data_IF_243719754739
#
_entry.id   IF_243719754739
#
_cell.length_a   1.000
_cell.length_b   1.000
_cell.length_c   1.000
_cell.angle_alpha   90.00
_cell.angle_beta   90.00
_cell.angle_gamma   90.00
#
_symmetry.space_group_name_H-M   'P 1'
#
loop_
_entity.id
_entity.type
_entity.pdbx_description
1 polymer ?
#
# COMPACT_ATOMS: atom_id res chain seq x y z
N UNK A 1 10.88 -12.00 -15.93
CA UNK A 1 11.64 -12.51 -15.28
C UNK A 1 12.64 -12.79 -14.09
N UNK A 2 11.66 -12.32 -13.10
CA UNK A 2 12.30 -11.91 -11.57
C UNK A 2 11.03 -11.82 -10.52
N UNK A 3 10.44 -12.80 -10.62
CA UNK A 3 9.80 -13.22 -9.52
C UNK A 3 9.86 -14.71 -8.71
N UNK A 4 10.51 -15.48 -9.44
CA UNK A 4 10.47 -17.16 -8.97
C UNK A 4 11.82 -17.16 -8.00
N UNK A 5 12.63 -16.05 -7.55
CA UNK A 5 13.81 -16.23 -6.50
C UNK A 5 13.39 -15.53 -5.04
N UNK A 6 12.57 -15.28 -5.01
CA UNK A 6 11.89 -15.18 -3.45
C UNK A 6 11.05 -16.45 -3.23
N UNK A 7 10.45 -17.45 -4.13
CA UNK A 7 10.12 -18.11 -3.24
C UNK A 7 10.77 -19.57 -2.70
N UNK A 8 12.04 -19.50 -2.88
CA UNK A 8 13.28 -20.25 -2.58
C UNK A 8 13.83 -19.97 -1.33
N UNK A 9 13.83 -18.56 -1.00
CA UNK A 9 14.37 -18.58 0.38
C UNK A 9 13.36 -18.49 1.68
N UNK A 10 12.44 -18.89 1.63
CA UNK A 10 11.65 -18.96 2.45
C UNK A 10 11.48 -20.79 3.37
N UNK A 11 12.34 -21.29 4.12
CA UNK A 11 12.56 -22.79 4.44
C UNK A 11 10.71 -23.15 4.50
N UNK A 12 10.90 -24.43 3.61
CA UNK A 12 9.16 -25.06 3.42
C UNK A 12 9.19 -25.10 4.75
N UNK A 13 8.52 -24.21 5.81
CA UNK A 13 8.30 -24.68 7.24
C UNK A 13 8.12 -26.26 7.06
N UNK A 14 8.14 -27.08 7.99
CA UNK A 14 8.02 -28.19 7.97
C UNK A 14 6.71 -28.58 8.46
N UNK A 15 6.06 -27.95 7.97
CA UNK A 15 3.81 -27.86 8.53
C UNK A 15 4.05 -29.28 8.46
N UNK A 16 4.74 -30.51 8.69
CA UNK A 16 4.35 -32.01 8.97
C UNK A 16 4.17 -32.19 10.32
N UNK A 17 5.08 -31.04 11.17
CA UNK A 17 4.74 -31.19 12.34
C UNK A 17 3.84 -30.03 13.31
N UNK A 18 3.00 -31.43 14.10
CA UNK A 18 1.85 -30.22 14.62
C UNK A 18 2.44 -29.41 15.75
N UNK A 19 3.04 -27.81 15.51
CA UNK A 19 3.78 -26.98 16.45
C UNK A 19 2.33 -26.47 17.76
N UNK A 20 3.17 -26.09 18.78
CA UNK A 20 1.93 -25.67 19.60
C UNK A 20 2.53 -24.42 20.16
N UNK A 21 1.38 -23.47 20.52
CA UNK A 21 1.93 -21.79 20.85
C UNK A 21 2.84 -22.09 21.67
N UNK A 22 3.86 -21.17 21.48
CA UNK A 22 4.58 -20.43 22.08
C UNK A 22 6.45 -22.18 21.87
N UNK A 23 6.05 -22.69 20.47
CA UNK A 23 7.47 -23.18 19.97
C UNK A 23 8.27 -22.30 19.32
N UNK A 24 9.63 -22.37 19.02
CA UNK A 24 10.24 -21.33 18.26
C UNK A 24 11.26 -21.99 17.93
N UNK A 25 11.29 -22.28 16.35
CA UNK A 25 11.84 -22.66 15.55
C UNK A 25 13.20 -21.79 15.05
N UNK A 26 14.72 -21.58 15.32
CA UNK A 26 15.43 -20.95 14.46
C UNK A 26 16.42 -21.13 13.28
N UNK A 27 16.31 -19.87 12.60
CA UNK A 27 16.90 -20.28 10.86
C UNK A 27 18.26 -19.54 11.20
N UNK A 28 19.13 -19.51 10.10
CA UNK A 28 20.47 -18.71 9.94
C UNK A 28 20.16 -17.30 9.80
N UNK A 29 18.97 -16.31 9.78
CA UNK A 29 18.80 -14.90 9.65
C UNK A 29 17.45 -14.86 10.47
N UNK A 30 17.08 -15.68 11.80
CA UNK A 30 15.92 -15.03 12.26
C UNK A 30 15.49 -16.45 12.99
N UNK A 31 14.58 -16.18 13.29
CA UNK A 31 13.10 -17.15 14.28
C UNK A 31 11.99 -16.98 14.03
N UNK A 32 11.24 -18.35 13.88
CA UNK A 32 9.75 -18.43 13.82
C UNK A 32 9.20 -19.03 15.18
N UNK A 33 8.09 -18.01 15.77
CA UNK A 33 7.09 -18.17 16.67
C UNK A 33 6.16 -18.71 16.60
N UNK A 34 5.61 -19.80 16.92
CA UNK A 34 4.61 -20.26 16.37
C UNK A 34 3.30 -19.66 17.77
N UNK A 35 2.07 -19.40 17.70
CA UNK A 35 1.08 -18.67 18.33
C UNK A 35 -0.15 -19.30 18.42
N UNK A 36 -0.04 -20.29 17.56
CA UNK A 36 -1.29 -21.34 17.50
C UNK A 36 -1.40 -23.02 17.47
N UNK A 37 -2.12 -23.97 17.98
CA UNK A 37 -3.58 -24.05 17.32
C UNK A 37 -4.08 -22.92 18.86
N UNK A 38 -3.77 -22.99 20.13
CA UNK A 38 -4.42 -22.10 21.33
C UNK A 38 -3.20 -21.14 21.15
N UNK A 39 -4.59 -20.14 20.70
CA UNK A 39 -4.03 -18.81 20.59
C UNK A 39 -3.10 -18.54 22.58
N UNK A 40 -2.23 -17.78 22.47
CA UNK A 40 -1.86 -17.17 23.97
C UNK A 40 -2.16 -15.83 24.47
N UNK A 41 -3.21 -15.44 25.41
CA UNK A 41 -3.60 -14.47 26.09
C UNK A 41 -2.68 -13.52 26.22
N UNK A 42 -2.70 -12.83 24.81
CA UNK A 42 -2.01 -11.36 25.20
C UNK A 42 -2.96 -10.39 25.85
N UNK A 43 -2.27 -9.85 27.57
CA UNK A 43 -3.12 -8.50 27.63
C UNK A 43 -3.11 -7.29 27.19
N UNK A 44 -2.98 -7.21 26.10
CA UNK A 44 -2.86 -6.06 25.23
C UNK A 44 -3.97 -5.85 24.05
N UNK A 45 -4.70 -5.31 24.07
CA UNK A 45 -5.52 -5.13 22.59
C UNK A 45 -5.33 -5.18 21.60
N UNK A 46 -5.95 -5.57 20.72
CA UNK A 46 -5.36 -5.69 19.28
C UNK A 46 -4.95 -4.77 18.56
N UNK A 47 -3.81 -3.89 18.13
CA UNK A 47 -3.67 -2.80 17.32
C UNK A 47 -2.65 -3.03 16.34
N UNK A 48 -2.83 -2.69 15.30
CA UNK A 48 -1.80 -2.44 13.77
C UNK A 48 -2.75 -2.21 12.85
N UNK A 49 -1.49 -1.58 12.04
CA UNK A 49 -1.91 -0.60 10.20
C UNK A 49 -2.72 -1.81 9.66
N UNK A 50 -2.77 -3.45 9.52
CA UNK A 50 -2.95 -4.35 8.85
C UNK A 50 -4.61 -4.61 9.46
N UNK A 51 -4.70 -4.04 10.83
CA UNK A 51 -6.58 -4.49 11.44
C UNK A 51 -7.14 -3.38 10.67
N UNK A 52 -8.28 -4.25 9.93
CA UNK A 52 -9.29 -2.92 9.36
C UNK A 52 -10.61 -3.09 9.99
N UNK A 53 -11.27 -4.05 10.45
CA UNK A 53 -12.89 -3.83 11.02
C UNK A 53 -11.62 -4.35 12.50
N UNK A 54 -12.17 -3.90 13.52
CA UNK A 54 -12.20 -4.79 15.07
C UNK A 54 -13.95 -4.81 16.06
N UNK A 55 -14.42 -5.57 16.14
CA UNK A 55 -15.93 -5.63 16.53
C UNK A 55 -15.57 -7.28 17.78
N UNK A 56 -17.06 -7.47 18.46
CA UNK A 56 -17.14 -8.68 19.45
C UNK A 56 -17.01 -9.63 18.46
N UNK A 57 -17.68 -9.43 17.36
CA UNK A 57 -17.95 -10.94 16.33
C UNK A 57 -16.65 -11.31 15.31
N UNK A 58 -16.16 -10.30 15.00
CA UNK A 58 -14.99 -10.72 14.11
C UNK A 58 -14.17 -9.44 13.89
N UNK A 59 -12.62 -10.10 13.38
CA UNK A 59 -12.05 -8.97 12.96
C UNK A 59 -11.34 -9.71 11.89
N UNK A 60 -11.13 -8.24 10.82
CA UNK A 60 -10.62 -8.40 9.48
C UNK A 60 -8.78 -7.98 9.37
N UNK A 61 -8.95 -8.84 8.52
CA UNK A 61 -7.17 -8.66 8.72
C UNK A 61 -6.30 -8.48 6.67
N UNK A 62 -5.69 -7.83 6.99
CA UNK A 62 -5.00 -7.71 5.22
C UNK A 62 -6.02 -6.60 4.64
N UNK A 63 -6.47 -5.96 5.29
CA UNK A 63 -7.31 -4.53 4.37
C UNK A 63 -6.34 -3.76 3.51
N UNK A 64 -6.59 -3.48 2.36
CA UNK A 64 -5.60 -2.60 1.84
C UNK A 64 -5.18 -1.07 2.52
N UNK A 65 -4.21 -0.58 2.69
CA UNK A 65 -3.74 0.37 3.39
C UNK A 65 -4.76 1.36 3.28
N UNK A 66 -5.54 2.63 3.70
CA UNK A 66 -6.29 4.13 3.08
C UNK A 66 -5.55 4.62 2.10
N UNK A 67 -6.20 4.55 1.11
CA UNK A 67 -6.24 5.14 -0.27
C UNK A 67 -5.35 7.00 -0.36
N UNK A 68 -5.40 7.52 0.84
CA UNK A 68 -4.93 8.92 1.08
C UNK A 68 -3.47 8.99 0.16
N UNK A 69 -2.60 8.56 0.32
CA UNK A 69 -1.63 9.17 -1.23
C UNK A 69 -1.70 8.88 -2.22
N UNK A 70 -2.52 7.41 -2.75
CA UNK A 70 -3.32 7.65 -4.02
C UNK A 70 -3.49 8.57 -4.59
N UNK A 71 -4.74 8.82 -3.71
CA UNK A 71 -5.88 10.34 -4.22
C UNK A 71 -5.00 11.53 -4.23
N UNK A 72 -4.06 11.16 -3.40
CA UNK A 72 -3.18 12.67 -3.39
C UNK A 72 -2.66 13.14 -5.23
N UNK A 73 -2.20 11.41 -5.16
CA UNK A 73 -1.07 11.39 -6.87
C UNK A 73 -1.99 11.99 -7.76
N UNK A 74 -3.29 11.09 -7.60
CA UNK A 74 -4.66 11.04 -8.75
C UNK A 74 -5.14 12.53 -8.81
N UNK A 75 -5.24 13.02 -8.06
CA UNK A 75 -5.94 14.04 -7.94
C UNK A 75 -5.06 15.10 -7.96
N UNK A 76 -4.19 15.25 -7.01
CA UNK A 76 -2.89 16.53 -6.83
C UNK A 76 -2.19 16.58 -7.91
N UNK A 77 -1.76 15.50 -8.70
CA UNK A 77 -0.70 15.61 -9.89
C UNK A 77 -0.95 16.53 -10.68
N UNK A 78 -2.04 15.90 -11.76
CA UNK A 78 -3.07 17.04 -12.89
C UNK A 78 -2.61 18.39 -12.23
N UNK A 79 -3.62 18.09 -11.22
CA UNK A 79 -4.41 19.85 -10.63
C UNK A 79 -2.63 20.73 -10.54
N UNK A 80 -1.27 20.34 -9.88
CA UNK A 80 -0.26 20.80 -9.75
C UNK A 80 0.12 21.18 -10.80
N UNK A 81 0.14 20.08 -11.88
CA UNK A 81 1.03 20.26 -12.90
C UNK A 81 0.25 21.42 -13.89
N UNK A 82 -1.48 21.34 -13.76
CA UNK A 82 -2.07 22.55 -14.73
C UNK A 82 -1.96 23.90 -13.91
N UNK A 83 -1.82 24.17 -12.49
CA UNK A 83 -1.31 25.43 -12.05
C UNK A 83 -0.05 25.80 -12.47
N UNK A 84 0.97 25.05 -12.21
CA UNK A 84 2.36 25.09 -12.72
C UNK A 84 2.57 26.24 -13.74
N UNK A 85 2.03 25.22 -15.11
CA UNK A 85 1.80 25.79 -16.86
C UNK A 85 0.96 27.19 -16.69
N UNK A 86 -0.32 27.20 -16.08
CA UNK A 86 -1.08 28.24 -16.65
C UNK A 86 -0.72 29.55 -15.73
N UNK A 87 -0.03 29.41 -14.31
CA UNK A 87 0.43 30.45 -13.70
C UNK A 87 1.42 30.51 -13.24
N UNK A 88 2.08 29.44 -13.00
CA UNK A 88 3.83 30.07 -12.29
C UNK A 88 4.41 29.96 -13.63
N UNK A 89 4.42 29.45 -14.69
CA UNK A 89 4.92 29.91 -15.89
C UNK A 89 4.96 30.78 -16.43
N UNK A 90 3.49 32.04 -16.40
CA UNK A 90 3.90 32.61 -17.10
C UNK A 90 4.19 33.70 -15.77
N UNK A 91 3.93 33.58 -14.48
CA UNK A 91 4.49 34.45 -14.02
C UNK A 91 5.76 34.52 -13.57
N UNK A 92 6.69 33.80 -13.85
CA UNK A 92 8.63 32.95 -13.62
C UNK A 92 8.37 34.05 -15.27
N UNK A 93 8.11 33.97 -16.79
CA UNK A 93 8.25 34.45 -17.79
C UNK A 93 8.46 36.46 -17.50
N UNK A 94 7.59 36.79 -16.74
CA UNK A 94 7.32 37.87 -16.59
C UNK A 94 8.09 38.42 -16.10
N UNK A 95 8.56 38.20 -14.67
CA UNK A 95 9.83 38.20 -13.92
C UNK A 95 10.87 38.43 -14.31
N UNK A 96 11.24 37.31 -15.39
CA UNK A 96 12.80 37.19 -15.94
C UNK A 96 11.92 38.76 -17.04
N UNK A 97 11.33 38.79 -18.04
CA UNK A 97 11.28 40.30 -18.88
C UNK A 97 11.35 41.52 -17.99
N UNK A 98 11.25 41.49 -16.69
CA UNK A 98 11.54 42.60 -15.74
C UNK A 98 13.04 42.78 -15.40
N UNK A 99 13.09 41.59 -15.05
CA UNK A 99 14.75 41.66 -14.98
C UNK A 99 15.28 41.94 -16.26
N UNK A 100 15.40 41.75 -17.35
CA UNK A 100 15.89 42.43 -18.11
C UNK A 100 15.87 43.21 -19.11
N UNK A 101 15.08 44.15 -17.87
CA UNK A 101 14.88 45.65 -18.10
C UNK A 101 13.78 46.65 -19.23
N UNK A 102 13.19 45.14 -19.55
CA UNK A 102 11.60 45.54 -20.31
C UNK A 102 10.53 46.28 -19.46
N UNK A 103 10.60 46.59 -18.32
CA UNK A 103 9.53 47.58 -17.04
C UNK A 103 8.68 46.97 -17.02
N UNK A 104 7.71 47.77 -16.23
CA UNK A 104 6.28 46.89 -15.93
C UNK A 104 5.26 46.36 -17.01
N UNK A 105 5.51 47.16 -18.30
CA UNK A 105 4.89 46.83 -19.28
C UNK A 105 5.21 45.99 -20.24
N UNK A 106 6.40 45.68 -20.45
CA UNK A 106 6.56 44.40 -21.26
C UNK A 106 6.60 43.13 -20.05
N UNK A 107 6.89 43.16 -19.07
CA UNK A 107 6.42 41.97 -17.87
C UNK A 107 5.10 42.00 -18.57
N UNK A 108 3.99 42.82 -18.04
CA UNK A 108 2.76 42.08 -17.81
C UNK A 108 1.99 41.73 -19.32
N UNK A 109 2.34 42.47 -20.50
CA UNK A 109 2.07 41.65 -22.02
C UNK A 109 2.91 40.54 -22.46
N UNK A 110 3.90 40.37 -21.16
CA UNK A 110 4.89 38.67 -21.39
C UNK A 110 3.79 37.59 -21.20
N UNK A 111 3.23 38.29 -19.72
CA UNK A 111 2.55 37.16 -18.61
C UNK A 111 0.97 37.13 -19.47
N UNK A 112 0.35 37.82 -20.26
CA UNK A 112 -0.77 37.59 -20.63
C UNK A 112 -0.70 36.67 -21.90
N UNK A 113 0.21 37.47 -22.67
CA UNK A 113 0.66 36.78 -23.80
C UNK A 113 0.84 35.09 -23.98
N UNK A 114 1.89 34.71 -22.64
CA UNK A 114 2.16 33.39 -22.30
C UNK A 114 0.82 32.64 -21.45
N UNK A 115 0.01 33.19 -20.66
CA UNK A 115 -1.22 33.05 -20.52
C UNK A 115 -2.26 32.56 -21.41
N UNK A 116 -2.73 33.60 -22.76
CA UNK A 116 -3.45 32.87 -23.26
C UNK A 116 -2.72 31.62 -24.33
N UNK A 117 -1.60 31.91 -24.75
CA UNK A 117 -0.96 30.40 -25.14
C UNK A 117 -1.33 29.39 -24.83
N UNK A 118 -1.13 29.62 -23.16
CA UNK A 118 -1.11 28.16 -22.33
C UNK A 118 -2.19 27.54 -21.79
N UNK A 119 -3.39 28.10 -21.86
CA UNK A 119 -4.42 28.45 -21.50
C UNK A 119 -5.14 26.89 -21.94
N UNK A 120 -5.38 27.05 -23.00
CA UNK A 120 -6.17 25.95 -24.13
C UNK A 120 -5.54 24.71 -23.95
N UNK A 121 -4.18 24.80 -24.42
CA UNK A 121 -3.54 23.28 -24.34
C UNK A 121 -3.23 22.62 -22.91
N UNK A 122 -3.00 23.47 -21.70
CA UNK A 122 -3.07 23.33 -20.42
C UNK A 122 -4.16 22.78 -20.27
N UNK A 123 -4.98 23.35 -20.33
CA UNK A 123 -6.50 22.89 -19.80
C UNK A 123 -6.59 21.56 -20.39
N UNK A 124 -6.62 21.12 -22.13
CA UNK A 124 -6.69 19.72 -22.45
C UNK A 124 -5.87 19.06 -21.95
N UNK A 125 -4.54 19.02 -21.86
CA UNK A 125 -3.61 18.28 -21.50
C UNK A 125 -4.03 17.59 -19.64
N UNK A 126 -4.44 18.61 -19.08
CA UNK A 126 -4.63 18.62 -17.77
C UNK A 126 -5.99 17.38 -17.58
N UNK A 127 -7.09 17.39 -18.45
CA UNK A 127 -8.26 17.05 -18.43
C UNK A 127 -7.75 15.24 -18.71
N UNK A 128 -6.74 15.24 -19.96
CA UNK A 128 -6.26 13.59 -20.56
C UNK A 128 -5.61 13.43 -19.67
N UNK A 129 -4.58 13.86 -18.50
CA UNK A 129 -3.71 13.80 -17.78
C UNK A 129 -4.25 12.72 -16.02
N UNK A 130 -5.77 13.82 -15.94
CA UNK A 130 -7.05 13.60 -14.62
C UNK A 130 -7.51 12.04 -15.49
N UNK A 131 -7.75 12.02 -16.88
CA UNK A 131 -8.72 10.78 -17.24
C UNK A 131 -7.67 9.82 -17.09
N UNK A 132 -6.32 9.90 -17.06
CA UNK A 132 -5.24 8.63 -17.31
C UNK A 132 -5.16 8.01 -16.10
N UNK A 133 -5.12 8.91 -14.86
CA UNK A 133 -4.73 9.05 -13.94
C UNK A 133 -6.17 8.42 -12.70
N UNK A 134 -7.33 8.62 -13.67
CA UNK A 134 -8.82 8.10 -13.09
C UNK A 134 -8.62 6.81 -13.46
N UNK A 135 -8.23 6.51 -14.49
CA UNK A 135 -8.20 5.15 -15.38
C UNK A 135 -7.31 4.03 -14.87
N UNK A 136 -6.74 4.32 -14.24
CA UNK A 136 -5.27 4.02 -13.53
C UNK A 136 -5.65 3.30 -12.26
N UNK A 137 -6.24 4.24 -11.64
CA UNK A 137 -6.58 4.51 -10.34
C UNK A 137 -8.16 3.08 -9.90
N UNK A 138 -9.03 3.33 -11.26
CA UNK A 138 -9.74 2.70 -11.08
C UNK A 138 -9.35 0.70 -11.70
N UNK A 139 -8.34 0.74 -12.44
CA UNK A 139 -8.00 -0.39 -12.51
C UNK A 139 -7.23 -1.02 -11.39
N UNK A 140 -6.41 -0.27 -10.60
CA UNK A 140 -5.87 -0.52 -9.42
C UNK A 140 -6.93 -0.94 -8.37
N UNK A 141 -7.88 0.06 -8.14
CA UNK A 141 -9.19 -0.30 -7.37
C UNK A 141 -9.89 -1.77 -7.60
N UNK A 142 -9.96 -1.88 -8.76
CA UNK A 142 -10.89 -3.37 -9.37
C UNK A 142 -9.96 -4.33 -8.82
N UNK A 143 -8.71 -4.44 -9.01
CA UNK A 143 -7.58 -5.03 -8.32
C UNK A 143 -8.16 -5.04 -6.98
N UNK A 144 -7.92 -4.42 -6.68
CA UNK A 144 -8.21 -4.40 -4.60
C UNK A 144 -9.57 -4.83 -4.22
N UNK A 145 -10.60 -4.71 -4.78
CA UNK A 145 -11.98 -4.87 -4.02
C UNK A 145 -12.08 -6.63 -4.27
N UNK A 146 -11.28 -7.32 -5.24
CA UNK A 146 -11.15 -8.26 -5.32
C UNK A 146 -10.45 -9.01 -4.03
N UNK A 147 -9.48 -8.54 -3.37
CA UNK A 147 -9.00 -9.24 -2.13
C UNK A 147 -9.72 -9.38 -1.16
N UNK A 148 -10.23 -10.04 -0.64
CA UNK A 148 -11.37 -10.28 0.22
C UNK A 148 -10.07 -10.27 1.68
N UNK A 149 -10.33 -9.65 2.52
CA UNK A 149 -9.70 -9.78 3.86
C UNK A 149 -9.81 -11.22 4.59
N UNK A 150 -9.04 -11.27 5.17
CA UNK A 150 -8.88 -12.62 6.33
C UNK A 150 -9.73 -12.53 7.32
N UNK A 151 -11.45 -12.65 7.62
CA UNK A 151 -11.85 -12.75 8.60
C UNK A 151 -11.66 -13.46 9.42
N UNK A 152 -11.51 -13.56 10.67
CA UNK A 152 -11.35 -14.23 12.02
C UNK A 152 -12.68 -13.99 12.81
N UNK A 153 -13.60 -15.18 12.84
CA UNK A 153 -14.81 -15.00 13.36
C UNK A 153 -14.92 -15.66 14.84
N UNK A 154 -14.84 -15.01 16.15
CA UNK A 154 -15.11 -15.49 17.35
C UNK A 154 -15.63 -15.72 17.50
N UNK A 155 -17.45 -15.71 17.03
CA UNK A 155 -18.51 -16.50 17.64
C UNK A 155 -19.15 -18.08 17.29
N UNK A 156 -18.20 -18.55 15.60
CA UNK A 156 -17.92 -19.67 15.15
C UNK A 156 -16.86 -19.83 14.92
N UNK A 157 -15.85 -19.08 15.79
CA UNK A 157 -14.48 -20.01 15.45
C UNK A 157 -13.92 -20.28 14.48
N UNK A 158 -14.04 -19.79 13.48
CA UNK A 158 -13.58 -19.96 12.12
C UNK A 158 -12.84 -18.90 11.54
N UNK A 159 -11.48 -18.84 10.25
CA UNK A 159 -11.31 -18.39 9.71
C UNK A 159 -11.73 -18.60 8.29
N UNK A 160 -12.02 -16.80 7.74
CA UNK A 160 -12.37 -17.00 6.31
C UNK A 160 -11.36 -15.98 6.26
N UNK A 161 -10.93 -17.08 4.36
CA UNK A 161 -9.62 -16.65 3.71
C UNK A 161 -9.61 -17.56 2.19
N UNK A 162 -9.17 -16.24 1.35
CA UNK A 162 -8.94 -16.73 0.02
C UNK A 162 -7.58 -17.20 -0.44
N UNK A 163 -7.54 -18.56 -0.82
CA UNK A 163 -6.47 -19.37 -0.70
C UNK A 163 -6.09 -18.96 -2.38
N UNK A 164 -4.96 -18.15 -2.84
CA UNK A 164 -4.20 -17.83 -4.01
C UNK A 164 -5.13 -18.46 -4.72
N UNK A 165 -5.96 -18.16 -5.56
CA UNK A 165 -6.66 -18.99 -7.11
C UNK A 165 -7.99 -19.10 -6.67
N UNK A 166 -8.60 -19.66 -5.28
CA UNK A 166 -9.79 -20.04 -5.33
C UNK A 166 -10.63 -18.90 -5.36
N UNK A 167 -11.90 -18.96 -6.38
CA UNK A 167 -12.66 -18.12 -6.41
C UNK A 167 -14.53 -18.24 -5.43
N UNK A 168 -13.95 -19.24 -4.43
CA UNK A 168 -14.68 -19.06 -3.62
C UNK A 168 -14.04 -19.11 -1.65
N UNK A 169 -14.44 -18.16 -1.29
CA UNK A 169 -13.68 -17.86 0.50
C UNK A 169 -14.02 -19.69 0.95
N UNK A 170 -12.96 -19.97 1.82
CA UNK A 170 -12.47 -21.49 2.67
C UNK A 170 -12.98 -20.83 4.21
N UNK A 171 -14.01 -21.56 4.21
CA UNK A 171 -13.68 -21.65 6.03
C UNK A 171 -12.99 -22.56 6.63
N UNK A 172 -12.30 -22.46 7.95
CA UNK A 172 -11.70 -23.32 8.38
C UNK A 172 -11.79 -22.91 10.07
N UNK A 173 -12.14 -23.95 10.74
CA UNK A 173 -11.99 -23.75 12.38
C UNK A 173 -10.90 -23.16 13.01
N UNK A 174 -10.19 -22.64 13.93
CA UNK A 174 -9.70 -22.30 14.52
C UNK A 174 -8.75 -23.20 15.18
N UNK A 175 -9.10 -24.07 15.45
CA UNK A 175 -8.32 -25.64 16.07
C UNK A 175 -7.93 -26.28 15.08
N UNK A 176 -7.89 -26.17 14.03
CA UNK A 176 -7.33 -26.67 13.02
C UNK A 176 -6.33 -25.70 12.07
N UNK A 177 -5.92 -24.51 12.41
CA UNK A 177 -4.97 -23.04 11.93
C UNK A 177 -4.03 -23.18 12.70
N UNK A 178 -2.95 -23.30 12.32
CA UNK A 178 -1.32 -22.50 12.90
C UNK A 178 -0.99 -21.37 12.47
N UNK A 179 -1.00 -20.49 12.99
CA UNK A 179 -0.71 -19.18 13.05
C UNK A 179 0.75 -18.88 13.68
N UNK A 180 1.96 -18.44 12.92
CA UNK A 180 3.93 -18.06 13.63
C UNK A 180 3.26 -16.81 12.80
N UNK A 181 5.10 -16.60 13.61
CA UNK A 181 5.34 -14.73 13.39
C UNK A 181 6.99 -14.98 13.25
N UNK A 182 7.40 -14.82 11.69
CA UNK A 182 8.84 -14.92 11.16
C UNK A 182 9.60 -13.28 11.67
N UNK A 183 10.14 -13.73 12.43
CA UNK A 183 11.32 -12.28 12.77
C UNK A 183 13.06 -12.77 12.21
N UNK A 184 13.03 -12.02 11.06
CA UNK A 184 14.22 -12.25 10.22
C UNK A 184 14.94 -10.76 10.43
N UNK A 185 16.79 -11.23 10.37
CA UNK A 185 17.40 -9.84 10.85
C UNK A 185 18.41 -10.22 9.66
N UNK A 186 18.57 -8.98 9.11
CA UNK A 186 19.54 -8.80 8.30
C UNK A 186 20.24 -7.45 8.19
N UNK A 187 21.77 -7.89 7.89
CA UNK A 187 22.67 -7.13 8.08
C UNK A 187 23.07 -6.41 7.25
N UNK A 188 22.79 -5.15 7.33
CA UNK A 188 23.45 -4.07 6.12
C UNK A 188 24.14 -3.31 5.78
N UNK A 189 24.87 -2.84 5.13
CA UNK A 189 25.72 -1.45 5.27
C UNK A 189 25.65 -0.40 5.94
N UNK A 190 24.13 -0.15 6.36
CA UNK A 190 23.40 0.86 6.74
C UNK A 190 22.96 0.45 8.37
N UNK A 191 23.05 -0.69 8.63
CA UNK A 191 23.00 -1.55 10.11
C UNK A 191 22.15 -2.33 9.89
N UNK A 192 21.84 -3.11 11.62
CA UNK A 192 20.81 -4.05 11.46
C UNK A 192 19.49 -3.98 11.17
N UNK A 193 18.99 -4.58 10.13
CA UNK A 193 17.39 -3.67 10.09
C UNK A 193 16.74 -5.39 10.48
N UNK A 194 15.52 -5.24 10.79
CA UNK A 194 14.63 -6.23 11.71
C UNK A 194 13.08 -6.73 10.28
N UNK A 195 12.80 -7.35 9.78
CA UNK A 195 11.71 -7.88 9.44
C UNK A 195 10.62 -8.93 10.51
N UNK A 196 9.41 -8.25 10.31
CA UNK A 196 8.35 -9.29 11.33
C UNK A 196 7.57 -10.00 9.77
N UNK A 197 7.26 -11.28 9.84
CA UNK A 197 6.69 -11.27 8.54
C UNK A 197 5.34 -12.51 10.12
N UNK A 198 4.28 -12.37 9.42
CA UNK A 198 2.83 -13.56 10.06
C UNK A 198 2.69 -14.67 8.95
N UNK A 199 2.58 -15.59 9.06
CA UNK A 199 2.18 -16.45 8.52
C UNK A 199 0.68 -17.30 9.24
N UNK A 200 -0.28 -18.26 7.87
CA UNK A 200 -1.48 -18.63 8.62
C UNK A 200 -1.16 -20.45 7.58
N UNK A 201 -1.70 -21.16 8.11
CA UNK A 201 -1.37 -22.69 7.53
C UNK A 201 -2.05 -23.67 7.99
#
# INVERSE_FOLDING_TARGET
>A
MMASNLDSAIPQLQLEQPHKAGDVEPFPSGRVTYLAPLPLPTSVPPHGPHIGELNDVHIDFGMPSPEVFMWQVTLGGPFTFMFMLTVLSPLLIGFIFFLLGEGWDGASHAIEGMFHASFETTLITGFFSLFLCLAIWRNVHNKRITLIPTRFNRQRREVCFMLNGATEPTFIPWESLSAWVIEAQGVTQYGVHRQYGMGLG
#
